data_IF_056385526908
#
_entry.id   IF_056385526908
#
_cell.length_a   1.000
_cell.length_b   1.000
_cell.length_c   1.000
_cell.angle_alpha   90.00
_cell.angle_beta   90.00
_cell.angle_gamma   90.00
#
_symmetry.space_group_name_H-M   'P 1'
#
loop_
_entity.id
_entity.type
_entity.pdbx_description
1 polymer ?
#
# COMPACT_ATOMS: atom_id res chain seq x y z
N UNK A 1 7.28 -7.64 33.06
CA UNK A 1 8.46 -8.43 33.03
C UNK A 1 10.04 -7.50 32.87
N UNK A 2 9.56 -7.11 31.50
CA UNK A 2 11.41 -6.47 31.64
C UNK A 2 11.14 -5.60 32.48
N UNK A 3 10.22 -4.45 33.22
CA UNK A 3 10.58 -3.53 33.84
C UNK A 3 10.61 -4.32 35.23
N UNK A 4 10.18 -4.52 35.18
CA UNK A 4 10.54 -5.79 36.43
C UNK A 4 12.24 -6.20 36.69
N UNK A 5 12.68 -6.63 35.56
CA UNK A 5 13.81 -6.94 35.46
C UNK A 5 14.61 -5.70 35.41
N UNK A 6 14.47 -4.50 35.21
CA UNK A 6 15.15 -3.22 35.18
C UNK A 6 14.95 -2.92 36.57
N UNK A 7 13.87 -2.94 37.23
CA UNK A 7 14.12 -2.63 38.66
C UNK A 7 14.86 -3.78 39.23
N UNK A 8 14.67 -4.76 39.39
CA UNK A 8 15.52 -5.62 39.81
C UNK A 8 17.16 -5.39 39.91
N UNK A 9 17.85 -4.98 38.52
CA UNK A 9 18.72 -4.56 38.54
C UNK A 9 18.94 -3.30 38.64
N UNK A 10 18.39 -2.37 38.89
CA UNK A 10 18.90 -0.79 40.00
C UNK A 10 19.20 -1.00 41.15
N UNK A 11 18.00 -2.05 41.58
CA UNK A 11 18.06 -2.36 43.23
C UNK A 11 19.17 -3.05 43.27
N UNK A 12 19.54 -4.19 42.86
CA UNK A 12 21.05 -4.79 42.91
C UNK A 12 21.96 -3.86 43.03
N UNK A 13 22.14 -2.82 41.87
CA UNK A 13 23.17 -2.40 41.53
C UNK A 13 23.31 -0.79 42.92
N UNK A 14 22.14 -0.63 43.27
CA UNK A 14 22.07 0.16 44.72
C UNK A 14 23.00 -0.83 45.59
N UNK A 15 22.19 -1.57 46.30
CA UNK A 15 23.01 -2.44 47.47
C UNK A 15 24.11 -2.44 47.38
N UNK A 16 24.72 -2.81 46.06
CA UNK A 16 26.04 -3.38 45.74
C UNK A 16 27.19 -2.01 45.93
N UNK A 17 27.09 -0.88 45.60
CA UNK A 17 27.16 0.25 45.49
C UNK A 17 27.73 0.67 47.33
N UNK A 18 26.23 0.54 48.24
CA UNK A 18 26.04 1.04 49.58
C UNK A 18 26.96 -0.44 49.87
N UNK A 19 27.28 -1.58 49.83
CA UNK A 19 28.23 -2.30 50.39
C UNK A 19 29.65 -1.63 50.05
N UNK A 20 29.80 -1.64 48.97
CA UNK A 20 31.52 -0.98 48.27
C UNK A 20 31.64 0.47 49.25
N UNK A 21 30.60 1.14 49.61
CA UNK A 21 30.84 2.39 50.31
C UNK A 21 31.32 1.95 51.77
N UNK A 22 31.10 0.69 52.13
CA UNK A 22 31.79 0.57 54.02
C UNK A 22 32.47 -0.83 53.82
N UNK A 23 32.47 -1.51 52.62
CA UNK A 23 33.79 -2.45 52.61
C UNK A 23 34.06 -2.65 51.05
N UNK A 24 35.22 -3.27 51.05
CA UNK A 24 35.69 -3.37 49.82
C UNK A 24 35.30 -4.84 49.63
N UNK A 25 34.35 -5.48 49.00
CA UNK A 25 33.70 -6.57 48.26
C UNK A 25 34.38 -7.36 47.82
N UNK A 26 34.51 -9.27 48.82
CA UNK A 26 35.11 -9.85 48.03
C UNK A 26 35.17 -10.02 46.17
N UNK A 27 36.41 -10.64 45.65
CA UNK A 27 36.03 -11.14 44.08
C UNK A 27 35.34 -12.07 43.82
N UNK A 28 34.77 -12.96 44.68
CA UNK A 28 33.30 -13.48 44.27
C UNK A 28 32.30 -12.67 44.45
N UNK A 29 31.87 -12.02 45.03
CA UNK A 29 30.85 -10.92 45.21
C UNK A 29 31.01 -10.09 43.97
N UNK A 30 31.99 -9.41 43.66
CA UNK A 30 32.15 -8.80 42.31
C UNK A 30 31.79 -9.69 41.32
N UNK A 31 32.27 -10.73 41.18
CA UNK A 31 31.66 -11.51 39.87
C UNK A 31 30.38 -11.90 39.89
N UNK A 32 29.50 -12.00 41.12
CA UNK A 32 28.39 -12.55 41.07
C UNK A 32 27.53 -11.53 40.73
N UNK A 33 27.44 -10.37 40.90
CA UNK A 33 27.10 -8.84 40.46
C UNK A 33 27.32 -8.54 39.29
N UNK A 34 28.52 -8.79 38.73
CA UNK A 34 29.21 -8.41 37.32
C UNK A 34 28.20 -9.60 36.72
N UNK A 35 28.14 -10.36 36.66
CA UNK A 35 27.55 -11.67 36.02
C UNK A 35 26.05 -11.70 36.31
N UNK A 36 25.15 -11.16 37.23
CA UNK A 36 24.00 -10.48 37.12
C UNK A 36 23.40 -9.71 36.34
N UNK A 37 23.98 -8.86 36.42
CA UNK A 37 23.99 -7.28 35.82
C UNK A 37 24.06 -7.51 34.09
N UNK A 38 25.49 -8.39 33.62
CA UNK A 38 25.31 -8.97 32.49
C UNK A 38 23.85 -9.42 31.83
N UNK A 39 23.71 -11.14 32.35
CA UNK A 39 22.25 -11.64 32.22
C UNK A 39 21.48 -11.10 32.01
N UNK A 40 21.01 -10.24 32.95
CA UNK A 40 20.32 -9.31 32.68
C UNK A 40 19.90 -7.69 31.59
N UNK A 41 21.31 -7.54 31.87
CA UNK A 41 21.57 -6.64 30.05
C UNK A 41 21.32 -7.58 28.56
N UNK A 42 21.54 -8.63 28.83
CA UNK A 42 21.21 -9.50 27.38
C UNK A 42 19.41 -9.88 27.89
N UNK A 43 19.58 -10.09 28.93
CA UNK A 43 17.51 -10.82 28.95
C UNK A 43 16.70 -8.92 28.33
N UNK A 44 17.36 -8.24 28.78
CA UNK A 44 16.12 -6.70 28.55
C UNK A 44 16.45 -6.81 27.05
N UNK A 45 18.02 -6.62 26.36
CA UNK A 45 18.04 -6.88 24.98
C UNK A 45 17.41 -7.52 24.45
N UNK A 46 16.97 -9.04 24.53
CA UNK A 46 16.64 -9.75 24.16
C UNK A 46 15.24 -9.71 24.34
N UNK A 47 14.30 -8.92 25.29
CA UNK A 47 12.86 -8.77 25.29
C UNK A 47 12.69 -7.34 24.74
N UNK A 48 13.88 -6.39 24.53
CA UNK A 48 13.35 -5.01 23.22
C UNK A 48 13.54 -5.69 22.06
N UNK A 49 14.34 -6.32 21.73
CA UNK A 49 14.25 -7.41 20.25
C UNK A 49 13.12 -7.73 20.05
N UNK A 50 12.66 -9.00 21.15
CA UNK A 50 10.68 -9.74 20.81
C UNK A 50 9.90 -8.19 20.34
N UNK A 51 10.02 -7.32 21.51
CA UNK A 51 9.20 -6.06 21.49
C UNK A 51 9.12 -5.87 19.37
N UNK A 52 10.31 -5.85 18.76
CA UNK A 52 10.25 -5.24 18.00
C UNK A 52 10.18 -6.21 16.67
N UNK A 53 10.31 -7.53 16.88
CA UNK A 53 10.55 -8.67 15.79
C UNK A 53 8.91 -8.93 15.75
N UNK A 54 7.82 -8.41 16.19
CA UNK A 54 6.46 -8.69 16.08
C UNK A 54 5.72 -8.12 15.09
N UNK A 55 6.88 -6.77 14.95
CA UNK A 55 6.15 -5.71 13.70
C UNK A 55 6.29 -4.19 14.69
N UNK A 56 6.27 -3.20 13.72
CA UNK A 56 6.06 -1.82 14.27
C UNK A 56 4.47 -2.00 14.13
N UNK A 57 3.61 -0.85 15.18
CA UNK A 57 2.94 -0.09 14.59
C UNK A 57 2.78 0.86 13.54
N UNK A 58 2.08 0.95 12.67
CA UNK A 58 2.09 1.89 11.68
C UNK A 58 1.70 3.76 12.33
N UNK A 59 2.14 4.48 11.98
CA UNK A 59 1.70 5.75 12.43
C UNK A 59 0.81 6.52 12.27
N UNK A 60 0.11 6.92 13.25
CA UNK A 60 -1.34 7.14 13.24
C UNK A 60 -1.26 8.77 13.16
N UNK A 61 -2.01 9.39 12.00
CA UNK A 61 -2.31 10.65 11.75
C UNK A 61 -2.88 11.90 12.04
N UNK A 62 -4.65 10.99 12.36
CA UNK A 62 -5.59 11.39 12.77
C UNK A 62 -7.10 10.94 11.83
N UNK A 63 -6.60 10.42 11.03
CA UNK A 63 -7.95 9.72 10.23
C UNK A 63 -8.84 8.47 11.25
N UNK A 64 -10.17 8.79 10.91
CA UNK A 64 -10.85 8.34 12.20
C UNK A 64 -10.97 6.38 11.64
N UNK A 65 -10.96 6.42 10.29
CA UNK A 65 -11.44 5.37 9.48
C UNK A 65 -10.38 4.17 9.95
N UNK A 66 -8.59 4.86 9.73
CA UNK A 66 -7.60 3.93 10.38
C UNK A 66 -7.91 3.92 11.72
N UNK A 67 -8.08 4.78 12.57
CA UNK A 67 -7.85 4.44 14.22
C UNK A 67 -8.08 2.98 14.70
N UNK A 68 -8.95 2.26 14.29
CA UNK A 68 -9.57 0.93 14.76
C UNK A 68 -8.19 0.22 14.85
N UNK A 69 -8.15 0.10 13.22
CA UNK A 69 -7.10 -1.09 12.69
C UNK A 69 -5.78 -0.28 13.24
N UNK A 70 -5.44 0.56 13.65
CA UNK A 70 -4.16 1.37 14.30
C UNK A 70 -3.73 1.16 16.24
N UNK A 71 -5.15 1.24 16.75
CA UNK A 71 -5.32 1.02 18.11
C UNK A 71 -5.14 -0.23 18.42
N UNK A 72 -5.90 -1.28 17.74
CA UNK A 72 -5.92 -2.03 18.02
C UNK A 72 -4.40 -3.43 18.01
N UNK A 73 -3.95 -2.76 16.90
CA UNK A 73 -2.38 -2.92 16.46
C UNK A 73 -1.00 -2.22 17.63
N UNK A 74 -1.49 -1.23 18.25
CA UNK A 74 -0.79 -0.32 19.08
C UNK A 74 -0.61 -0.92 20.28
N UNK A 75 -2.00 -1.63 20.75
CA UNK A 75 -2.16 -1.79 22.29
C UNK A 75 -1.72 -3.92 22.10
N UNK A 76 -1.72 -4.93 20.70
CA UNK A 76 -1.12 -5.34 20.91
C UNK A 76 0.54 -5.17 20.73
N UNK A 77 1.11 -4.86 19.96
CA UNK A 77 2.54 -4.89 19.79
C UNK A 77 3.16 -3.76 21.28
N UNK A 78 2.03 -2.60 21.85
CA UNK A 78 3.29 -2.04 22.99
C UNK A 78 2.24 -2.15 23.73
N UNK A 79 1.14 -1.98 24.21
CA UNK A 79 0.31 -1.92 25.67
C UNK A 79 0.62 -3.13 26.58
N UNK A 80 0.45 -4.01 25.34
CA UNK A 80 0.48 -5.44 26.12
C UNK A 80 1.92 -6.32 26.58
N UNK A 81 2.85 -5.78 25.76
CA UNK A 81 4.16 -6.14 25.66
C UNK A 81 5.17 -5.29 26.91
N UNK A 82 4.58 -3.79 27.03
CA UNK A 82 5.57 -3.04 27.80
C UNK A 82 4.89 -2.85 29.29
N UNK A 83 5.22 -2.91 29.97
CA UNK A 83 4.55 -2.71 31.38
C UNK A 83 4.78 -1.57 31.85
N UNK A 84 5.60 -1.01 31.41
CA UNK A 84 6.15 0.86 32.21
C UNK A 84 5.15 1.85 32.05
N UNK A 85 4.12 2.29 32.04
CA UNK A 85 3.50 3.50 31.71
C UNK A 85 4.31 4.84 31.06
N UNK A 86 5.25 5.37 31.54
CA UNK A 86 6.68 6.28 30.55
C UNK A 86 6.99 6.21 29.27
N UNK A 87 7.30 4.32 29.11
CA UNK A 87 7.61 4.17 28.05
C UNK A 87 6.51 3.91 26.64
N UNK A 88 5.40 3.65 27.41
CA UNK A 88 4.15 3.55 26.89
C UNK A 88 3.86 4.72 26.36
N UNK A 89 4.32 5.84 26.92
CA UNK A 89 3.86 7.52 26.29
C UNK A 89 4.86 7.74 25.40
N UNK A 90 6.21 7.11 25.86
CA UNK A 90 7.36 7.57 25.02
C UNK A 90 6.56 6.81 23.43
N UNK A 91 6.49 5.43 23.41
CA UNK A 91 6.03 4.83 22.18
C UNK A 91 4.66 5.79 21.63
N UNK A 92 3.47 5.50 22.26
CA UNK A 92 2.45 6.53 22.28
C UNK A 92 3.46 7.53 20.97
N UNK A 93 3.83 8.73 21.93
CA UNK A 93 4.05 9.78 21.04
C UNK A 93 4.96 10.03 19.82
N UNK A 94 5.74 8.33 19.50
CA UNK A 94 6.59 8.07 18.47
C UNK A 94 5.34 7.52 17.71
N UNK A 95 4.23 7.16 17.79
CA UNK A 95 3.36 6.15 16.54
C UNK A 95 2.27 6.81 16.25
N UNK A 96 2.45 8.13 16.98
CA UNK A 96 1.84 9.49 16.58
C UNK A 96 2.11 10.36 15.69
N UNK A 97 1.02 11.09 14.54
CA UNK A 97 1.58 12.34 13.73
C UNK A 97 0.49 13.05 13.58
N UNK A 98 1.15 13.78 12.72
CA UNK A 98 -0.10 14.88 12.31
C UNK A 98 -0.81 15.89 13.26
N UNK A 99 -1.96 15.73 12.87
CA UNK A 99 -3.36 16.40 13.91
C UNK A 99 -3.26 15.71 15.36
N UNK A 100 -2.99 14.25 15.00
CA UNK A 100 -3.28 13.39 16.18
C UNK A 100 -1.82 14.21 17.42
N UNK A 101 -1.03 14.23 16.91
CA UNK A 101 0.08 14.59 17.86
C UNK A 101 0.17 15.99 18.31
N UNK A 102 -0.39 17.14 17.64
CA UNK A 102 -0.59 18.16 17.67
C UNK A 102 -1.92 18.11 19.10
N UNK A 103 -2.99 17.19 18.75
CA UNK A 103 -3.90 17.40 19.98
C UNK A 103 -3.24 16.99 20.85
N UNK A 104 -2.51 16.09 21.44
CA UNK A 104 -1.65 15.49 22.41
C UNK A 104 -0.53 16.17 22.92
N UNK A 105 0.08 17.34 22.34
CA UNK A 105 0.98 18.03 22.95
C UNK A 105 1.08 18.10 24.29
N UNK A 106 0.07 18.35 24.98
CA UNK A 106 0.04 19.13 26.35
C UNK A 106 0.02 17.77 27.20
N UNK A 107 0.03 16.49 26.34
CA UNK A 107 -0.08 15.32 27.30
C UNK A 107 1.10 15.09 27.43
N UNK A 108 1.98 15.71 26.91
CA UNK A 108 3.47 15.15 26.78
C UNK A 108 4.80 15.58 28.07
N UNK A 109 4.04 16.25 28.72
CA UNK A 109 4.90 17.09 29.34
C UNK A 109 5.04 16.55 31.10
N UNK A 110 3.87 15.26 31.37
CA UNK A 110 4.14 15.19 32.22
C UNK A 110 4.83 13.69 31.84
N UNK A 111 5.35 12.50 32.40
CA UNK A 111 5.75 11.60 32.10
C UNK A 111 5.83 10.25 33.21
N UNK A 112 4.38 10.25 33.44
CA UNK A 112 3.75 9.23 34.48
C UNK A 112 2.41 8.69 33.88
N UNK A 113 2.24 7.48 35.02
CA UNK A 113 0.63 6.98 34.32
C UNK A 113 -0.49 7.56 34.17
N UNK A 114 -0.88 8.71 34.68
CA UNK A 114 -2.01 9.47 34.32
C UNK A 114 -1.77 10.25 33.05
N UNK A 115 -0.59 10.71 33.07
CA UNK A 115 -0.35 11.19 31.12
C UNK A 115 -0.61 10.18 30.44
N UNK A 116 0.34 9.04 30.16
CA UNK A 116 -0.72 8.27 29.15
C UNK A 116 -1.77 7.75 29.40
N UNK A 117 -2.31 7.53 30.46
CA UNK A 117 -3.97 6.90 30.38
C UNK A 117 -4.78 8.34 29.91
N UNK A 118 -4.46 9.40 30.04
CA UNK A 118 -5.23 10.65 29.57
C UNK A 118 -5.16 10.97 28.24
N UNK A 119 -3.77 10.51 27.90
CA UNK A 119 -3.64 10.82 26.42
C UNK A 119 -4.17 9.54 25.45
N UNK A 120 -4.03 8.36 26.21
CA UNK A 120 -5.17 7.63 25.17
C UNK A 120 -7.01 8.01 25.58
N UNK A 121 -7.34 7.42 26.47
CA UNK A 121 -8.78 8.22 26.80
C UNK A 121 -8.96 9.22 25.92
N UNK A 122 -8.28 10.76 25.80
CA UNK A 122 -8.44 11.71 24.67
C UNK A 122 -8.29 10.88 23.29
N UNK A 123 -7.58 10.20 22.93
CA UNK A 123 -7.39 9.98 21.62
C UNK A 123 -8.71 8.84 20.74
N UNK A 124 -9.08 7.98 21.78
CA UNK A 124 -10.53 7.01 21.79
C UNK A 124 -11.43 7.72 21.89
N UNK A 125 -11.76 8.70 22.49
CA UNK A 125 -12.74 9.92 22.63
C UNK A 125 -12.87 10.66 21.36
N UNK A 126 -11.91 11.14 20.99
CA UNK A 126 -11.73 11.95 19.82
C UNK A 126 -11.80 11.16 18.35
N UNK A 127 -11.37 9.53 18.37
CA UNK A 127 -11.14 9.09 16.92
C UNK A 127 -11.78 7.91 17.65
N UNK A 128 -11.56 7.17 18.22
CA UNK A 128 -11.88 5.58 18.50
C UNK A 128 -14.04 5.84 19.05
N UNK A 129 -14.61 6.84 18.81
CA UNK A 129 -15.58 7.04 19.64
C UNK A 129 -16.88 6.58 17.96
N UNK A 130 -17.73 5.58 18.35
CA UNK A 130 -18.38 4.78 17.13
C UNK A 130 -18.80 5.58 16.35
N UNK A 131 -19.66 6.33 16.66
CA UNK A 131 -20.65 7.67 15.80
C UNK A 131 -19.15 8.18 15.15
N UNK A 132 -17.66 8.59 15.32
CA UNK A 132 -17.05 9.18 14.68
C UNK A 132 -16.77 8.59 13.57
N UNK A 133 -16.29 7.20 13.89
CA UNK A 133 -16.12 6.25 12.54
C UNK A 133 -16.55 6.20 11.94
N UNK A 134 -18.18 5.93 12.63
CA UNK A 134 -19.34 5.22 11.83
C UNK A 134 -19.57 6.80 10.43
N UNK A 135 -19.95 8.18 11.27
CA UNK A 135 -19.78 9.50 10.41
C UNK A 135 -18.87 9.17 9.07
N UNK A 136 -17.29 9.06 9.39
CA UNK A 136 -16.05 8.95 8.63
C UNK A 136 -16.39 7.94 7.81
N UNK A 137 -16.59 7.17 7.90
CA UNK A 137 -17.13 6.10 6.94
C UNK A 137 -18.14 6.07 6.00
N UNK A 138 -19.46 6.98 6.19
CA UNK A 138 -20.40 7.51 5.92
C UNK A 138 -19.99 8.64 4.99
N UNK A 139 -19.57 9.73 5.24
CA UNK A 139 -18.96 10.39 4.69
C UNK A 139 -18.09 10.52 3.37
N UNK A 140 -16.94 9.38 3.86
CA UNK A 140 -16.47 8.75 2.05
C UNK A 140 -17.21 8.27 1.36
N UNK A 141 -18.08 7.42 1.57
CA UNK A 141 -18.94 6.85 0.56
C UNK A 141 -19.84 7.95 0.35
N UNK A 142 -20.54 8.79 0.72
CA UNK A 142 -21.39 10.00 0.22
C UNK A 142 -20.57 11.04 -0.59
N UNK A 143 -19.12 11.21 -0.46
CA UNK A 143 -18.42 12.06 -1.09
C UNK A 143 -17.38 11.17 -2.18
N UNK A 144 -17.85 9.79 -2.16
CA UNK A 144 -16.97 9.40 -3.31
C UNK A 144 -17.23 9.97 -4.59
N UNK A 145 -16.19 10.20 -5.57
CA UNK A 145 -16.62 10.44 -6.88
C UNK A 145 -17.49 10.01 -7.65
N UNK A 146 -18.25 10.11 -9.21
CA UNK A 146 -19.00 9.55 -10.04
C UNK A 146 -17.68 8.77 -10.61
N UNK A 147 -17.93 7.38 -10.99
CA UNK A 147 -16.57 6.67 -11.63
C UNK A 147 -17.49 6.84 -13.17
N UNK A 148 -16.85 7.27 -14.17
CA UNK A 148 -17.25 6.91 -15.38
C UNK A 148 -17.10 5.57 -15.87
N UNK A 149 -17.42 5.09 -17.02
CA UNK A 149 -17.38 3.75 -18.20
C UNK A 149 -16.38 3.29 -18.14
N UNK A 150 -15.00 4.02 -18.06
CA UNK A 150 -14.06 3.42 -18.05
C UNK A 150 -13.20 3.22 -17.61
N UNK A 151 -13.66 3.76 -16.27
CA UNK A 151 -12.68 3.74 -15.17
C UNK A 151 -12.17 3.63 -14.39
N UNK A 152 -12.18 1.83 -14.54
CA UNK A 152 -11.83 0.42 -14.51
C UNK A 152 -11.27 0.90 -12.79
N UNK A 153 -9.72 1.29 -12.91
CA UNK A 153 -9.15 1.23 -11.59
C UNK A 153 -10.00 1.95 -10.61
N UNK A 154 -10.63 3.15 -10.28
CA UNK A 154 -11.61 3.71 -9.70
C UNK A 154 -12.45 2.83 -9.13
N UNK A 155 -13.30 1.99 -10.18
CA UNK A 155 -14.39 1.13 -9.65
C UNK A 155 -13.70 0.24 -8.71
N UNK A 156 -12.29 -0.46 -8.80
CA UNK A 156 -11.79 -1.36 -7.79
C UNK A 156 -11.72 -0.51 -6.74
N UNK A 157 -11.29 0.56 -6.64
CA UNK A 157 -10.82 1.24 -5.09
C UNK A 157 -12.15 1.14 -4.66
N UNK A 158 -12.99 1.82 -4.81
CA UNK A 158 -14.38 2.44 -4.77
C UNK A 158 -14.80 0.63 -3.78
N UNK A 159 -14.37 -0.10 -4.74
CA UNK A 159 -15.01 -1.77 -4.02
C UNK A 159 -14.23 -2.39 -3.59
N UNK A 160 -13.03 -2.37 -3.13
CA UNK A 160 -12.22 -2.19 -1.88
C UNK A 160 -12.72 -1.43 -0.63
N UNK A 161 -13.25 -0.11 -0.63
CA UNK A 161 -13.70 0.46 0.34
C UNK A 161 -15.28 -0.32 0.57
N UNK A 162 -16.06 -0.59 -0.58
CA UNK A 162 -17.46 -0.74 -0.33
C UNK A 162 -16.85 -2.26 0.57
N UNK A 163 -15.68 -3.14 0.39
CA UNK A 163 -15.58 -4.38 0.98
C UNK A 163 -14.89 -3.96 2.89
N UNK A 164 -14.20 -3.16 2.78
CA UNK A 164 -13.95 -2.65 4.54
C UNK A 164 -14.76 -1.97 5.13
N UNK A 165 -16.17 -1.36 4.79
CA UNK A 165 -17.19 -1.00 5.46
C UNK A 165 -18.09 -2.36 5.51
N UNK A 166 -18.16 -3.41 4.66
CA UNK A 166 -19.02 -4.53 5.23
C UNK A 166 -18.20 -5.48 5.95
N UNK A 167 -16.18 -6.12 6.31
CA UNK A 167 -16.22 -5.94 7.32
C UNK A 167 -16.15 -4.99 8.36
N UNK A 168 -16.14 -3.66 8.44
CA UNK A 168 -16.69 -2.82 9.54
C UNK A 168 -17.99 -3.13 10.27
N UNK A 169 -18.95 -3.62 9.30
CA UNK A 169 -20.19 -3.58 9.77
C UNK A 169 -20.58 -4.40 11.36
N UNK A 170 -19.78 -5.27 11.37
CA UNK A 170 -19.57 -6.33 12.33
C UNK A 170 -19.13 -6.15 13.88
N UNK A 171 -18.72 -4.42 13.40
CA UNK A 171 -17.91 -3.80 14.80
C UNK A 171 -18.85 -2.30 15.28
N UNK A 172 -19.04 -2.02 13.90
CA UNK A 172 -19.54 -0.23 14.00
C UNK A 172 -21.06 -0.90 13.38
N UNK A 173 -22.07 -0.96 14.29
CA UNK A 173 -23.10 -1.35 14.31
C UNK A 173 -24.17 -0.01 13.72
N UNK A 174 -23.61 0.94 13.87
CA UNK A 174 -24.34 2.02 13.24
C UNK A 174 -24.09 1.87 11.96
N UNK A 175 -23.39 1.13 11.10
CA UNK A 175 -23.48 0.91 9.98
C UNK A 175 -24.35 0.07 9.31
N UNK A 176 -24.99 -0.57 10.16
CA UNK A 176 -26.06 -1.48 9.68
C UNK A 176 -26.71 -0.54 8.98
N UNK A 177 -27.47 0.37 9.05
CA UNK A 177 -27.94 1.55 8.33
C UNK A 177 -27.70 1.47 6.64
N UNK A 178 -26.54 1.10 6.22
CA UNK A 178 -26.09 0.74 5.23
C UNK A 178 -27.33 -0.47 3.84
N UNK A 179 -27.55 -1.29 5.06
CA UNK A 179 -28.62 -2.02 4.05
C UNK A 179 -30.26 -1.28 3.70
N UNK A 180 -30.27 -0.55 4.03
CA UNK A 180 -31.47 0.68 3.24
C UNK A 180 -30.87 0.81 1.83
N UNK A 181 -32.50 0.18 0.84
CA UNK A 181 -32.13 0.66 -0.39
C UNK A 181 -31.87 1.98 -0.78
N UNK A 182 -32.22 3.22 0.31
CA UNK A 182 -31.82 4.45 -0.15
C UNK A 182 -30.56 4.59 0.19
N UNK A 183 -29.64 3.99 0.64
CA UNK A 183 -28.26 4.38 0.98
C UNK A 183 -27.85 3.10 0.36
N UNK A 184 -28.37 2.35 -0.71
CA UNK A 184 -27.83 1.38 -2.01
C UNK A 184 -27.71 2.33 -2.94
N UNK A 185 -29.38 3.35 -3.22
CA UNK A 185 -29.47 4.26 -3.89
C UNK A 185 -28.24 5.40 -4.60
N UNK A 186 -27.69 5.55 -3.09
CA UNK A 186 -26.62 6.47 -3.66
C UNK A 186 -25.56 6.33 -3.48
N UNK A 187 -25.51 5.08 -3.28
CA UNK A 187 -23.91 4.28 -3.76
C UNK A 187 -23.75 3.95 -5.03
N UNK A 188 -25.14 3.71 -5.93
CA UNK A 188 -25.68 3.65 -7.22
C UNK A 188 -25.50 4.72 -8.15
N UNK A 189 -25.99 5.34 -7.38
CA UNK A 189 -25.30 6.85 -8.35
C UNK A 189 -23.81 7.30 -8.82
N UNK A 190 -23.09 6.81 -7.88
CA UNK A 190 -21.41 6.70 -7.90
C UNK A 190 -20.87 5.79 -9.18
N UNK A 191 -21.46 4.77 -9.37
CA UNK A 191 -21.21 3.77 -10.31
C UNK A 191 -20.77 4.00 -11.81
N UNK A 192 -20.36 3.27 -12.66
CA UNK A 192 -20.88 3.48 -14.06
C UNK A 192 -21.91 2.92 -14.37
N UNK A 193 -22.56 3.30 -15.23
CA UNK A 193 -24.40 2.82 -15.44
C UNK A 193 -24.12 1.29 -15.99
N UNK A 194 -23.11 0.77 -16.66
CA UNK A 194 -23.04 -0.51 -16.91
C UNK A 194 -23.19 -1.57 -15.63
N UNK A 195 -22.60 -0.99 -14.64
CA UNK A 195 -22.33 -1.70 -13.29
C UNK A 195 -24.25 -1.43 -12.87
N UNK A 196 -24.29 -0.57 -12.56
CA UNK A 196 -25.75 -0.36 -12.10
C UNK A 196 -26.97 -0.88 -13.13
N UNK A 197 -26.60 -0.95 -14.35
CA UNK A 197 -27.90 -1.99 -14.86
C UNK A 197 -27.78 -3.41 -14.58
N UNK A 198 -26.16 -3.70 -14.15
CA UNK A 198 -26.18 -5.41 -13.98
C UNK A 198 -26.54 -5.50 -12.37
N UNK A 199 -26.37 -4.66 -11.64
CA UNK A 199 -26.60 -4.71 -10.25
C UNK A 199 -28.64 -4.27 -10.46
N UNK A 200 -29.01 -3.67 -11.15
CA UNK A 200 -30.69 -3.42 -11.26
C UNK A 200 -31.17 -5.47 -11.59
N UNK A 201 -30.80 -5.72 -12.82
CA UNK A 201 -31.13 -6.79 -13.72
C UNK A 201 -30.70 -7.81 -11.75
N UNK A 202 -29.96 -7.99 -11.18
CA UNK A 202 -29.99 -8.73 -10.31
C UNK A 202 -30.96 -8.52 -9.06
N UNK A 203 -31.02 -7.38 -9.15
CA UNK A 203 -31.99 -7.00 -7.86
C UNK A 203 -33.67 -7.75 -9.02
N UNK A 204 -33.95 -7.22 -9.60
CA UNK A 204 -34.79 -7.65 -9.89
C UNK A 204 -35.07 -9.27 -10.16
N UNK A 205 -34.27 -10.34 -10.87
CA UNK A 205 -34.15 -11.53 -10.26
C UNK A 205 -34.45 -11.72 -9.01
N UNK A 206 -33.94 -11.25 -7.97
CA UNK A 206 -33.94 -11.75 -6.56
C UNK A 206 -35.43 -11.54 -6.01
N UNK A 207 -36.17 -10.18 -6.41
CA UNK A 207 -37.58 -9.81 -5.87
C UNK A 207 -38.46 -10.78 -6.65
N UNK A 208 -38.43 -10.89 -8.25
CA UNK A 208 -38.49 -12.17 -8.97
C UNK A 208 -39.13 -13.25 -8.18
N UNK A 209 -37.83 -13.95 -7.27
CA UNK A 209 -37.79 -15.30 -6.67
C UNK A 209 -38.50 -15.08 -5.29
N UNK A 210 -39.17 -14.23 -4.90
CA UNK A 210 -39.86 -13.34 -3.58
C UNK A 210 -38.46 -13.34 -2.42
N UNK A 211 -37.36 -13.15 -2.87
CA UNK A 211 -36.54 -12.81 -1.70
C UNK A 211 -36.48 -11.16 -1.25
N UNK A 212 -36.01 -10.86 -0.65
CA UNK A 212 -36.40 -9.14 -0.50
C UNK A 212 -34.80 -8.97 -0.51
N UNK A 213 -34.99 -7.39 -0.78
CA UNK A 213 -34.04 -6.16 -1.60
C UNK A 213 -32.39 -6.88 -0.81
N UNK A 214 -31.81 -6.82 -1.35
CA UNK A 214 -30.03 -7.29 -1.01
C UNK A 214 -29.71 -6.86 -0.35
N UNK A 215 -28.75 -7.22 0.73
CA UNK A 215 -28.12 -6.54 1.80
C UNK A 215 -26.98 -6.09 1.42
N UNK A 216 -26.21 -5.04 2.01
CA UNK A 216 -25.35 -3.97 1.74
C UNK A 216 -24.04 -4.58 1.24
N UNK A 217 -24.20 -6.15 2.50
CA UNK A 217 -23.00 -7.00 1.97
C UNK A 217 -22.50 -7.84 0.57
N UNK A 218 -24.15 -8.22 -0.03
CA UNK A 218 -23.99 -8.83 -1.19
C UNK A 218 -24.05 -7.58 -2.34
N UNK A 219 -24.13 -6.58 -1.77
CA UNK A 219 -24.02 -5.55 -2.91
C UNK A 219 -22.34 -5.62 -3.00
N UNK A 220 -21.95 -5.29 -1.53
CA UNK A 220 -20.43 -4.88 -1.75
C UNK A 220 -19.63 -6.33 -2.70
N UNK A 221 -20.03 -7.31 -2.03
CA UNK A 221 -19.46 -8.50 -2.84
C UNK A 221 -20.14 -8.62 -4.54
N UNK A 222 -21.20 -8.34 -4.85
CA UNK A 222 -21.17 -8.07 -6.37
C UNK A 222 -20.78 -6.99 -6.87
N UNK A 223 -20.52 -5.67 -6.49
CA UNK A 223 -18.88 -4.84 -7.27
C UNK A 223 -18.15 -5.91 -7.00
N UNK A 224 -17.66 -6.32 -6.02
CA UNK A 224 -16.27 -6.85 -5.67
C UNK A 224 -16.27 -7.37 -7.41
N UNK A 225 -17.08 -8.80 -7.55
CA UNK A 225 -17.21 -9.48 -9.01
C UNK A 225 -16.92 -8.96 -9.80
N UNK A 226 -17.91 -7.81 -9.99
CA UNK A 226 -17.73 -6.57 -11.25
C UNK A 226 -16.17 -5.90 -11.56
N UNK A 227 -15.70 -5.67 -10.57
CA UNK A 227 -14.33 -4.52 -10.89
C UNK A 227 -13.48 -5.78 -10.84
N UNK A 228 -13.45 -6.89 -10.14
CA UNK A 228 -12.23 -8.07 -10.51
C UNK A 228 -12.69 -8.54 -12.34
N UNK A 229 -13.78 -8.70 -12.53
CA UNK A 229 -14.24 -8.92 -14.22
C UNK A 229 -13.70 -7.33 -15.07
N UNK A 230 -13.89 -6.52 -14.88
CA UNK A 230 -13.51 -5.06 -15.57
C UNK A 230 -11.83 -4.73 -15.51
N UNK A 231 -11.32 -5.61 -14.50
CA UNK A 231 -10.26 -5.01 -14.30
C UNK A 231 -9.12 -6.98 -14.60
N UNK A 232 -9.41 -7.59 -15.18
CA UNK A 232 -9.04 -8.69 -15.49
C UNK A 232 -7.86 -8.80 -16.11
N UNK A 233 -6.43 -8.96 -15.72
CA UNK A 233 -5.33 -9.12 -16.71
C UNK A 233 -5.12 -9.21 -17.93
N UNK A 234 -5.94 -10.56 -18.53
CA UNK A 234 -5.75 -10.85 -19.98
C UNK A 234 -7.13 -10.20 -20.44
N UNK A 235 -8.26 -10.59 -19.85
CA UNK A 235 -9.48 -10.69 -21.28
C UNK A 235 -10.25 -9.42 -21.12
N UNK A 236 -9.90 -8.58 -19.97
CA UNK A 236 -10.99 -7.23 -19.95
C UNK A 236 -10.42 -6.07 -20.61
N UNK A 237 -11.34 -4.81 -20.92
CA UNK A 237 -10.99 -3.75 -21.58
C UNK A 237 -9.89 -3.11 -21.20
N UNK A 238 -9.53 -3.05 -19.73
CA UNK A 238 -8.37 -2.07 -19.48
C UNK A 238 -6.76 -3.35 -20.03
N UNK A 239 -6.93 -4.52 -19.85
CA UNK A 239 -5.64 -5.11 -20.48
C UNK A 239 -5.65 -5.21 -22.12
N UNK A 240 -6.67 -5.25 -22.89
CA UNK A 240 -6.78 -4.88 -24.20
C UNK A 240 -6.21 -3.74 -24.39
N UNK A 241 -6.60 -2.62 -23.82
CA UNK A 241 -6.33 -1.05 -23.71
C UNK A 241 -4.54 -0.97 -23.81
N UNK A 242 -4.01 -1.39 -22.85
CA UNK A 242 -2.52 -1.84 -22.49
C UNK A 242 -1.71 -2.47 -23.62
N UNK A 243 -2.40 -3.69 -23.68
CA UNK A 243 -1.56 -3.99 -24.88
C UNK A 243 -2.26 -3.69 -26.49
N UNK A 244 -2.67 -2.83 -27.01
CA UNK A 244 -3.14 -1.88 -28.10
C UNK A 244 -2.02 -0.86 -27.97
N UNK A 245 -1.79 -0.47 -26.87
CA UNK A 245 -0.71 0.84 -26.31
C UNK A 245 1.04 0.40 -26.12
N UNK A 246 1.27 -0.77 -27.78
CA UNK A 246 2.50 -0.82 -27.48
C UNK A 246 3.30 0.47 -27.47
N UNK A 247 4.86 0.44 -27.22
CA UNK A 247 5.64 1.21 -27.42
C UNK A 247 5.90 1.69 -29.03
N UNK A 248 5.35 0.78 -30.08
CA UNK A 248 5.89 0.87 -31.64
C UNK A 248 5.63 2.32 -31.96
N UNK A 249 4.84 3.31 -31.16
CA UNK A 249 5.44 4.58 -31.52
C UNK A 249 6.23 5.39 -31.20
N UNK A 250 6.82 5.15 -29.77
CA UNK A 250 7.64 6.00 -29.09
C UNK A 250 9.19 5.60 -29.87
N UNK A 251 9.61 4.12 -30.10
CA UNK A 251 10.91 4.24 -30.99
C UNK A 251 10.66 4.79 -32.17
N UNK A 252 9.71 4.58 -32.69
CA UNK A 252 9.21 4.92 -34.51
C UNK A 252 9.50 6.73 -33.73
N UNK A 253 8.98 7.45 -33.03
CA UNK A 253 9.31 8.92 -33.01
C UNK A 253 10.29 9.18 -32.70
N UNK A 254 11.51 8.58 -31.96
CA UNK A 254 12.29 8.38 -30.98
C UNK A 254 13.25 8.34 -32.87
N UNK A 255 12.96 7.50 -33.48
CA UNK A 255 13.99 6.97 -34.94
C UNK A 255 13.57 8.44 -35.84
N UNK A 256 12.51 9.20 -35.51
CA UNK A 256 12.28 9.99 -37.10
C UNK A 256 12.74 10.92 -36.02
N UNK A 257 12.92 11.30 -34.89
CA UNK A 257 13.75 12.98 -34.32
C UNK A 257 15.29 12.22 -34.19
N UNK A 258 15.88 11.41 -34.08
CA UNK A 258 17.30 11.15 -34.69
C UNK A 258 17.49 11.22 -36.02
N UNK A 259 16.58 10.77 -37.28
CA UNK A 259 16.77 11.08 -38.07
C UNK A 259 16.61 12.37 -38.87
N UNK A 260 15.45 13.14 -38.56
CA UNK A 260 15.30 14.73 -38.32
C UNK A 260 16.28 15.50 -38.54
N UNK A 261 17.10 15.29 -36.42
CA UNK A 261 18.44 15.93 -36.19
C UNK A 261 19.66 15.45 -36.81
N UNK A 262 20.16 14.20 -37.72
CA UNK A 262 20.71 13.85 -38.10
C UNK A 262 21.03 14.52 -39.78
N UNK A 263 20.00 15.02 -40.33
CA UNK A 263 19.39 15.66 -41.54
C UNK A 263 19.41 16.71 -41.25
N UNK A 264 19.25 17.21 -40.16
CA UNK A 264 19.68 19.03 -40.10
C UNK A 264 20.92 19.56 -39.95
N UNK A 265 22.07 18.42 -39.48
CA UNK A 265 22.93 18.95 -39.56
C UNK A 265 23.98 18.37 -40.32
N UNK A 266 23.71 18.51 -41.92
CA UNK A 266 24.68 18.07 -43.18
C UNK A 266 24.44 18.82 -44.37
N UNK A 267 24.87 19.68 -44.91
CA UNK A 267 24.66 19.69 -46.46
C UNK A 267 24.27 18.69 -47.37
N UNK A 268 23.63 18.24 -47.62
CA UNK A 268 23.56 16.85 -49.05
C UNK A 268 21.65 17.97 -49.66
N UNK A 269 22.38 17.39 -51.08
CA UNK A 269 21.68 18.11 -52.02
C UNK A 269 20.45 17.56 -52.29
N UNK A 270 19.34 17.92 -52.92
CA UNK A 270 17.76 17.73 -52.91
C UNK A 270 17.05 16.51 -54.09
N UNK A 271 18.54 16.19 -54.64
CA UNK A 271 17.95 14.83 -55.19
C UNK A 271 18.16 13.48 -55.02
N UNK A 272 19.08 13.14 -53.65
CA UNK A 272 18.83 11.55 -53.02
C UNK A 272 17.87 11.52 -52.04
N UNK A 273 17.07 12.48 -51.78
CA UNK A 273 16.00 12.21 -50.79
C UNK A 273 14.80 11.43 -51.21
N UNK A 274 14.82 11.62 -52.84
CA UNK A 274 13.31 11.40 -53.32
C UNK A 274 13.57 9.74 -53.36
N UNK A 275 14.90 8.96 -53.55
CA UNK A 275 14.74 7.75 -53.47
C UNK A 275 14.89 6.82 -52.90
N UNK A 276 15.20 8.04 -51.44
CA UNK A 276 15.10 6.98 -49.81
C UNK A 276 13.78 7.04 -49.80
N UNK A 277 13.11 8.39 -49.99
CA UNK A 277 11.39 8.14 -49.44
C UNK A 277 10.79 7.53 -49.98
N UNK A 278 11.00 6.94 -51.18
CA UNK A 278 9.78 5.86 -51.91
C UNK A 278 10.37 4.72 -51.08
N UNK A 279 11.83 4.22 -51.20
CA UNK A 279 11.99 2.95 -50.22
C UNK A 279 11.55 2.61 -48.85
N UNK A 280 11.45 4.00 -47.51
CA UNK A 280 10.54 3.49 -46.66
C UNK A 280 9.49 3.84 -46.71
N UNK A 281 8.74 3.95 -48.04
CA UNK A 281 7.31 3.57 -48.50
C UNK A 281 6.81 2.32 -48.68
N UNK A 282 8.22 1.75 -49.33
CA UNK A 282 7.65 0.13 -49.75
C UNK A 282 7.98 -0.68 -48.75
N UNK A 283 8.81 -0.30 -47.70
CA UNK A 283 9.28 -1.16 -46.54
C UNK A 283 7.87 -0.64 -45.24
N UNK A 284 7.07 0.24 -45.20
CA UNK A 284 5.72 0.39 -44.70
C UNK A 284 5.08 -0.12 -45.09
N UNK A 285 4.73 -0.29 -46.44
CA UNK A 285 3.76 -0.84 -47.40
C UNK A 285 3.84 -2.39 -47.05
N UNK A 286 5.01 -3.36 -46.87
CA UNK A 286 5.00 -4.87 -47.16
C UNK A 286 5.42 -5.52 -45.90
N UNK A 287 5.95 -4.87 -44.80
CA UNK A 287 6.04 -5.01 -43.72
C UNK A 287 6.95 -6.70 -43.50
N UNK A 288 7.95 -6.50 -44.00
CA UNK A 288 9.10 -8.13 -44.20
C UNK A 288 10.51 -7.14 -44.93
N UNK A 289 11.43 -7.13 -44.49
CA UNK A 289 12.81 -6.78 -45.42
C UNK A 289 13.07 -8.31 -46.29
N UNK A 290 13.29 -8.12 -47.62
CA UNK A 290 13.63 -9.22 -48.63
C UNK A 290 15.25 -8.82 -48.91
N UNK A 291 16.11 -9.85 -48.62
CA UNK A 291 17.32 -10.11 -48.43
C UNK A 291 18.17 -10.00 -50.14
N UNK A 292 18.66 -8.98 -50.25
CA UNK A 292 19.12 -8.99 -51.90
C UNK A 292 20.66 -8.72 -51.67
N UNK A 293 21.53 -10.19 -51.26
CA UNK A 293 22.53 -9.99 -51.85
C UNK A 293 23.69 -8.93 -52.70
N UNK A 294 24.29 -8.51 -52.22
CA UNK A 294 25.28 -7.06 -53.28
C UNK A 294 26.59 -8.12 -53.45
N UNK A 295 26.81 -8.32 -54.41
CA UNK A 295 28.61 -9.08 -54.49
C UNK A 295 29.77 -8.53 -54.32
N UNK A 296 30.41 -8.44 -53.63
CA UNK A 296 31.66 -7.92 -53.21
C UNK A 296 32.53 -8.56 -54.39
N UNK A 297 33.50 -7.53 -54.99
CA UNK A 297 34.17 -7.88 -56.51
C UNK A 297 35.28 -8.05 -55.89
N UNK A 298 36.27 -9.55 -55.85
CA UNK A 298 37.67 -9.56 -55.52
C UNK A 298 38.30 -10.01 -56.48
N UNK A 299 39.50 -9.51 -56.57
CA UNK A 299 40.32 -9.57 -57.84
C UNK A 299 41.25 -11.28 -57.90
N UNK A 300 41.53 -11.41 -59.67
CA UNK A 300 42.09 -12.14 -60.01
C UNK A 300 43.23 -13.68 -58.97
N UNK A 301 42.95 -14.80 -60.15
CA UNK A 301 44.18 -15.54 -60.08
C UNK A 301 43.72 -16.54 -61.29
N UNK A 302 44.32 -16.57 -62.29
CA UNK A 302 44.45 -17.97 -63.21
C UNK A 302 44.83 -19.03 -63.16
N UNK A 303 43.80 -20.08 -63.55
CA UNK A 303 43.82 -21.07 -64.08
C UNK A 303 44.07 -22.14 -63.85
N UNK A 304 44.37 -23.62 -64.79
CA UNK A 304 42.96 -24.44 -65.08
C UNK A 304 42.75 -25.45 -65.10
N UNK A 305 41.86 -26.64 -64.93
CA UNK A 305 41.84 -28.02 -65.49
C UNK A 305 40.98 -28.73 -65.04
N UNK A 306 40.27 -29.40 -65.58
CA UNK A 306 39.70 -30.89 -65.23
C UNK A 306 38.37 -30.94 -64.24
N UNK A 307 37.30 -31.54 -65.10
CA UNK A 307 36.83 -32.76 -65.57
C UNK A 307 36.03 -33.53 -64.87
N UNK A 308 34.65 -33.70 -64.88
CA UNK A 308 33.83 -35.06 -64.67
C UNK A 308 33.60 -35.78 -63.45
N UNK A 309 32.86 -35.81 -62.90
CA UNK A 309 31.29 -36.65 -62.92
C UNK A 309 30.76 -36.63 -62.20
#
# INVERSE_FOLDING_TARGET
MMDEAEKQDSELKELYDGIRLQVAPSPEIRRKVDACSAVTADLLQLMRVRLTEGGEPTVFSGDPLKFTEWSTSFEALIERRCSNPVDRLFYLQRYIAGEAKSFLEGSFYRKDEEAYQQAWDRLNARYGNSFVVQRAFREKLNTWPRIGGKEFLKLREFSDFLQTCSSAMSHIKGLQVLNDCEENQKMLAKLPEWVTSRWNRYVTEQLDRGQEYPSFHEFASYIAKEARIACNPVSSLHALRHATETPNSSWAHTLLVEIYQMLGNSHISPYKTASKRQEYREILATGTPSRTSTTLRGTKDKAPGLKKK
#
